data_IF_653160229421
#
_entry.id   IF_653160229421
#
_cell.length_a   1.000
_cell.length_b   1.000
_cell.length_c   1.000
_cell.angle_alpha   90.00
_cell.angle_beta   90.00
_cell.angle_gamma   90.00
#
_symmetry.space_group_name_H-M   'P 1'
#
loop_
_entity.id
_entity.type
_entity.pdbx_description
1 polymer ?
#
# COMPACT_ATOMS: atom_id res chain seq x y z
N UNK A 1 -20.34 -25.64 0.82
CA UNK A 1 -19.35 -24.26 1.92
C UNK A 1 -18.01 -24.42 1.46
N UNK A 2 -17.20 -25.61 1.32
CA UNK A 2 -16.05 -25.07 0.56
C UNK A 2 -15.74 -25.00 -0.56
N UNK A 3 -16.43 -25.30 -1.32
CA UNK A 3 -16.24 -25.11 -2.78
C UNK A 3 -16.81 -23.85 -3.28
N UNK A 4 -17.78 -23.51 -2.78
CA UNK A 4 -18.05 -22.37 -3.12
C UNK A 4 -16.64 -21.17 -2.71
N UNK A 5 -15.88 -21.44 -1.63
CA UNK A 5 -14.84 -20.25 -1.23
C UNK A 5 -13.82 -20.36 -2.18
N UNK A 6 -13.53 -22.14 -2.58
CA UNK A 6 -12.75 -21.89 -3.44
C UNK A 6 -12.62 -21.83 -4.71
N UNK A 7 -14.27 -21.26 -5.52
CA UNK A 7 -14.58 -20.79 -6.77
C UNK A 7 -14.60 -19.13 -6.69
N UNK A 8 -14.52 -18.51 -5.73
CA UNK A 8 -14.59 -17.51 -5.01
C UNK A 8 -13.21 -16.45 -5.04
N UNK A 9 -12.27 -17.77 -4.46
CA UNK A 9 -10.84 -17.64 -4.34
C UNK A 9 -9.95 -17.59 -5.86
N UNK A 10 -10.58 -18.53 -6.43
CA UNK A 10 -10.21 -18.89 -8.14
C UNK A 10 -10.03 -17.39 -8.96
N UNK A 11 -11.80 -17.06 -8.60
CA UNK A 11 -12.09 -15.66 -9.61
C UNK A 11 -11.62 -14.55 -9.53
N UNK A 12 -11.01 -14.57 -8.09
CA UNK A 12 -10.03 -13.30 -7.71
C UNK A 12 -8.72 -13.42 -7.95
N UNK A 13 -8.37 -14.83 -7.92
CA UNK A 13 -6.91 -15.11 -8.62
C UNK A 13 -6.81 -14.45 -10.32
N UNK A 14 -7.93 -15.20 -11.08
CA UNK A 14 -8.03 -15.13 -12.24
C UNK A 14 -8.30 -13.18 -12.47
N UNK A 15 -8.86 -12.82 -12.01
CA UNK A 15 -9.33 -11.27 -12.16
C UNK A 15 -8.02 -10.44 -12.01
N UNK A 16 -7.43 -11.05 -10.76
CA UNK A 16 -6.55 -10.45 -9.84
C UNK A 16 -4.77 -10.32 -11.47
N UNK A 17 -5.18 -11.49 -11.87
CA UNK A 17 -3.88 -11.84 -12.99
C UNK A 17 -4.43 -11.67 -14.44
N UNK A 18 -6.00 -10.86 -14.85
CA UNK A 18 -6.18 -10.09 -15.71
C UNK A 18 -5.53 -8.56 -16.01
N UNK A 19 -4.91 -8.14 -14.92
CA UNK A 19 -4.74 -6.47 -14.73
C UNK A 19 -3.15 -6.97 -15.61
N UNK A 20 -2.98 -6.11 -16.45
CA UNK A 20 -1.05 -6.02 -16.40
C UNK A 20 -0.15 -5.60 -15.54
N UNK A 21 -0.23 -6.22 -14.27
CA UNK A 21 0.38 -5.82 -13.51
C UNK A 21 1.97 -6.37 -13.50
N UNK A 22 2.99 -5.57 -13.22
CA UNK A 22 4.09 -6.86 -13.21
C UNK A 22 4.37 -7.04 -11.77
N UNK A 23 4.57 -8.64 -11.82
CA UNK A 23 4.62 -9.09 -10.48
C UNK A 23 5.74 -8.71 -9.33
N UNK A 24 5.68 -8.69 -8.34
CA UNK A 24 6.78 -8.23 -7.41
C UNK A 24 7.38 -9.35 -7.21
N UNK A 25 8.67 -8.31 -7.44
CA UNK A 25 10.20 -8.72 -7.23
C UNK A 25 10.63 -9.92 -6.46
N UNK A 26 10.10 -9.41 -4.95
CA UNK A 26 9.94 -9.89 -3.55
C UNK A 26 9.28 -9.06 -2.89
N UNK A 27 9.05 -9.42 -1.36
CA UNK A 27 8.52 -9.11 -0.16
C UNK A 27 8.69 -7.38 -0.31
N UNK A 28 9.75 -7.09 -0.25
CA UNK A 28 10.43 -5.36 -0.17
C UNK A 28 10.14 -4.91 -1.52
N UNK A 29 10.14 -5.13 -2.70
CA UNK A 29 9.52 -4.47 -3.78
C UNK A 29 7.70 -4.47 -3.83
N UNK A 30 7.36 -5.24 -3.09
CA UNK A 30 5.99 -5.45 -2.74
C UNK A 30 5.53 -4.28 -1.93
N UNK A 31 5.74 -3.87 -0.78
CA UNK A 31 6.16 -3.08 0.17
C UNK A 31 6.24 -1.92 -0.25
N UNK A 32 7.23 -1.25 -1.37
CA UNK A 32 7.51 -0.32 -1.87
C UNK A 32 6.66 0.44 -2.76
N UNK A 33 5.83 -0.32 -3.09
CA UNK A 33 4.75 -0.37 -3.99
C UNK A 33 3.15 -0.21 -3.25
N UNK A 34 3.11 0.19 -2.25
CA UNK A 34 1.69 0.69 -1.23
C UNK A 34 1.05 2.14 -1.79
N UNK A 35 0.30 2.23 -1.68
CA UNK A 35 -0.28 3.43 -1.76
C UNK A 35 -0.09 4.18 -1.25
N UNK A 36 0.74 4.68 -0.08
CA UNK A 36 0.99 5.33 0.55
C UNK A 36 1.85 4.92 1.97
N UNK A 37 3.18 6.01 2.06
CA UNK A 37 4.10 5.88 3.31
C UNK A 37 3.89 4.93 4.34
N UNK A 38 2.65 5.66 4.90
CA UNK A 38 1.97 4.94 6.34
C UNK A 38 1.98 3.32 5.89
N UNK A 39 1.71 2.80 4.79
CA UNK A 39 1.47 1.62 4.75
C UNK A 39 3.04 0.58 4.61
N UNK A 40 3.73 1.45 3.95
CA UNK A 40 5.05 0.75 3.20
C UNK A 40 6.42 -0.15 4.76
N UNK A 41 5.65 -0.56 5.45
CA UNK A 41 6.82 -0.98 6.53
C UNK A 41 6.59 -2.92 6.76
N UNK A 42 7.30 -3.28 6.36
CA UNK A 42 7.58 -4.32 7.19
C UNK A 42 8.26 -4.59 8.25
N UNK A 43 8.33 -5.81 8.92
CA UNK A 43 8.30 -6.18 9.94
C UNK A 43 8.70 -7.93 9.90
N UNK A 44 10.06 -8.26 10.63
CA UNK A 44 10.27 -9.52 10.35
C UNK A 44 11.25 -9.90 11.60
N UNK A 45 11.98 -11.38 11.32
CA UNK A 45 12.97 -11.93 12.59
C UNK A 45 12.04 -12.43 14.03
N UNK A 46 12.67 -12.39 14.91
CA UNK A 46 12.27 -12.94 15.86
C UNK A 46 12.11 -12.12 17.39
N UNK A 47 11.77 -12.42 18.81
CA UNK A 47 11.84 -11.63 19.65
C UNK A 47 13.56 -10.83 20.37
N UNK A 48 14.64 -11.54 19.67
CA UNK A 48 15.73 -11.17 19.92
C UNK A 48 16.35 -10.53 18.61
N UNK A 49 16.21 -10.43 17.42
CA UNK A 49 16.50 -10.12 16.39
C UNK A 49 15.44 -9.29 15.51
N UNK A 50 14.52 -7.66 15.99
CA UNK A 50 13.82 -7.40 14.92
C UNK A 50 14.10 -6.63 13.57
N UNK A 51 13.80 -7.03 12.45
CA UNK A 51 14.32 -6.55 11.40
C UNK A 51 13.28 -5.47 10.86
N UNK A 52 13.55 -4.39 10.72
CA UNK A 52 12.49 -3.36 10.30
C UNK A 52 13.05 -2.76 8.68
N UNK A 53 11.85 -3.55 7.75
CA UNK A 53 12.00 -2.48 6.22
C UNK A 53 11.04 -1.24 6.16
N UNK A 54 11.16 -0.36 6.10
CA UNK A 54 10.94 1.17 6.40
C UNK A 54 11.93 2.00 5.08
N UNK A 55 11.45 1.90 3.87
CA UNK A 55 11.90 2.47 3.04
C UNK A 55 11.75 4.42 2.56
N UNK A 56 10.41 4.47 2.92
CA UNK A 56 10.15 5.98 3.58
C UNK A 56 10.15 6.17 4.60
N UNK A 57 10.90 5.52 5.67
CA UNK A 57 11.22 5.80 7.24
C UNK A 57 9.66 5.62 7.81
N UNK A 58 9.73 6.06 8.91
CA UNK A 58 8.69 5.53 10.23
C UNK A 58 7.93 7.72 10.29
N UNK A 59 8.27 8.12 10.08
CA UNK A 59 8.10 9.75 10.55
C UNK A 59 6.87 9.59 10.29
N UNK A 60 6.39 9.63 8.97
CA UNK A 60 4.87 9.70 8.36
C UNK A 60 3.56 9.09 9.58
N UNK A 61 4.25 7.67 10.39
CA UNK A 61 3.77 6.78 11.17
C UNK A 61 3.57 7.90 12.64
N UNK A 62 4.25 8.12 12.97
CA UNK A 62 4.45 8.69 14.44
C UNK A 62 3.99 10.29 14.00
N UNK A 63 3.71 10.94 12.80
CA UNK A 63 2.92 12.33 13.16
C UNK A 63 1.96 11.93 12.42
N UNK A 64 1.20 10.98 11.94
CA UNK A 64 0.25 10.73 11.21
C UNK A 64 -0.41 11.25 10.48
N UNK A 65 0.67 11.56 8.97
CA UNK A 65 0.90 12.06 7.96
C UNK A 65 0.73 11.12 6.80
N UNK A 66 -0.48 11.24 6.06
CA UNK A 66 -0.65 10.75 4.91
C UNK A 66 -0.05 10.97 3.72
N UNK A 67 1.12 10.57 3.06
CA UNK A 67 1.11 10.66 2.41
C UNK A 67 1.34 9.36 0.44
N UNK A 68 0.86 9.92 -0.40
CA UNK A 68 1.09 8.94 -1.35
C UNK A 68 2.17 9.08 -2.26
N UNK A 69 2.43 7.40 -2.30
CA UNK A 69 3.84 6.69 -2.84
C UNK A 69 3.50 7.02 -4.54
N UNK A 70 4.56 7.72 -5.04
CA UNK A 70 4.48 7.56 -6.83
C UNK A 70 4.77 6.27 -7.39
N UNK A 71 3.96 5.28 -8.00
CA UNK A 71 4.52 4.29 -9.16
C UNK A 71 3.73 3.33 -9.35
N UNK A 72 3.82 3.06 -10.76
CA UNK A 72 2.90 2.73 -11.90
C UNK A 72 1.88 1.76 -11.55
N UNK A 73 1.80 1.54 -10.30
CA UNK A 73 0.30 0.41 -9.83
C UNK A 73 -0.62 1.65 -8.79
N UNK A 74 -0.15 2.64 -8.46
CA UNK A 74 -0.86 3.96 -7.81
C UNK A 74 -1.30 4.77 -8.54
N UNK A 75 -2.76 5.64 -8.23
CA UNK A 75 -2.81 6.68 -9.12
C UNK A 75 -3.90 7.27 -7.67
N UNK A 76 -4.14 8.83 -8.06
CA UNK A 76 -5.32 9.62 -7.48
C UNK A 76 -6.17 8.81 -7.00
N UNK A 77 -7.05 8.21 -7.64
CA UNK A 77 -8.51 8.01 -7.45
C UNK A 77 -8.11 7.01 -6.40
N UNK A 78 -6.89 5.75 -6.15
CA UNK A 78 -7.18 4.50 -5.75
C UNK A 78 -6.06 5.17 -4.10
N UNK A 79 -5.28 6.39 -3.79
CA UNK A 79 -5.28 7.16 -3.11
C UNK A 79 -6.29 8.09 -2.45
N UNK A 80 -6.90 8.78 -2.82
CA UNK A 80 -7.85 9.33 -2.49
C UNK A 80 -8.93 8.46 -1.69
N UNK A 81 -9.62 7.51 -2.28
CA UNK A 81 -10.41 6.65 -2.11
C UNK A 81 -9.49 6.30 -0.51
N UNK A 82 -8.70 5.80 -0.11
CA UNK A 82 -8.03 5.36 0.93
C UNK A 82 -8.01 6.04 1.43
N UNK A 83 -7.68 7.38 1.13
CA UNK A 83 -7.88 8.74 2.61
C UNK A 83 -9.30 8.76 2.37
N UNK A 84 -10.39 8.86 2.17
CA UNK A 84 -11.59 8.93 2.32
C UNK A 84 -11.73 7.91 3.93
N UNK A 85 -11.56 7.03 3.41
CA UNK A 85 -11.88 5.57 4.66
C UNK A 85 -11.00 5.52 5.54
N UNK A 86 -9.74 6.25 5.86
CA UNK A 86 -8.84 6.66 6.69
C UNK A 86 -9.51 8.03 7.78
N UNK A 87 -9.76 8.96 7.01
CA UNK A 87 -10.20 9.99 7.80
C UNK A 87 -11.59 9.69 8.49
N UNK A 88 -12.40 8.57 8.04
CA UNK A 88 -13.65 8.37 8.71
C UNK A 88 -13.21 7.63 10.27
N UNK A 89 -12.18 6.92 10.06
CA UNK A 89 -11.25 6.15 11.21
C UNK A 89 -10.51 7.18 12.34
N UNK A 90 -9.64 7.75 11.56
CA UNK A 90 -8.66 8.37 12.53
C UNK A 90 -9.04 9.84 12.58
N UNK A 91 -8.86 10.72 13.94
CA UNK A 91 -8.55 11.50 13.86
C UNK A 91 -7.03 12.48 13.76
N UNK A 92 -7.27 13.69 13.45
CA UNK A 92 -5.98 14.60 13.56
C UNK A 92 -5.15 13.91 12.63
N UNK A 93 -5.64 13.34 10.78
CA UNK A 93 -5.04 13.34 10.34
C UNK A 93 -4.01 14.51 9.24
N UNK A 94 -2.82 14.73 9.05
CA UNK A 94 -2.12 16.06 8.25
C UNK A 94 -2.43 14.93 6.75
N UNK A 95 -2.32 15.77 5.79
CA UNK A 95 -2.51 15.14 4.44
C UNK A 95 -1.92 15.55 3.69
N UNK A 96 -0.98 15.01 2.93
CA UNK A 96 -0.44 15.18 1.92
C UNK A 96 -0.81 14.64 0.31
N UNK A 97 -1.63 15.92 -0.16
CA UNK A 97 -2.64 15.91 -1.64
C UNK A 97 -1.73 15.53 -2.68
N UNK A 98 -2.20 14.60 -3.42
CA UNK A 98 -1.62 14.01 -4.84
C UNK A 98 -1.34 15.11 -5.86
N UNK A 99 0.07 15.41 -5.84
CA UNK A 99 0.50 16.14 -7.18
C UNK A 99 0.59 15.53 -8.43
N UNK A 100 0.19 15.91 -9.47
CA UNK A 100 0.24 15.63 -10.84
C UNK A 100 1.31 16.31 -11.00
N UNK A 101 2.16 16.95 -11.02
CA UNK A 101 3.84 17.73 -10.97
C UNK A 101 4.52 16.51 -11.28
N UNK A 102 4.06 15.20 -10.38
CA UNK A 102 5.55 14.22 -10.71
C UNK A 102 5.44 13.04 -11.72
N UNK A 103 4.33 13.65 -12.78
CA UNK A 103 4.06 12.40 -13.97
C UNK A 103 5.19 12.24 -14.52
N UNK A 104 6.59 12.90 -14.57
CA UNK A 104 7.39 13.17 -15.72
C UNK A 104 8.62 12.99 -15.03
N UNK A 105 8.86 11.73 -14.16
CA UNK A 105 9.75 11.20 -13.93
C UNK A 105 9.68 9.98 -14.15
#
# INVERSE_FOLDING_TARGET
MASFLLEDKRKWIENWHNGNKVPYKNTENAIERWIATVHAVGISGNSRNIEIFAPYGLEDIFTKTIRPIYHVDNNRILYENKLARWQERFSNLKIIEWSDEIKNL
#
